data_IF_898626489710
#
_entry.id   IF_898626489710
#
_cell.length_a   1.000
_cell.length_b   1.000
_cell.length_c   1.000
_cell.angle_alpha   90.00
_cell.angle_beta   90.00
_cell.angle_gamma   90.00
#
_symmetry.space_group_name_H-M   'P 1'
#
loop_
_entity.id
_entity.type
_entity.pdbx_description
1 polymer ?
#
# COMPACT_ATOMS: atom_id res chain seq x y z
N UNK A 1 -4.25 7.87 -53.77
CA UNK A 1 -3.21 8.98 -53.24
C UNK A 1 -2.60 8.66 -51.55
N UNK A 2 -1.36 8.42 -51.86
CA UNK A 2 -1.10 8.01 -50.60
C UNK A 2 -0.44 9.64 -50.09
N UNK A 3 -0.88 10.58 -48.81
CA UNK A 3 -0.48 11.03 -48.50
C UNK A 3 1.34 10.89 -48.13
N UNK A 4 2.31 11.69 -48.44
CA UNK A 4 3.85 11.27 -47.90
C UNK A 4 3.62 12.01 -46.51
N UNK A 5 3.29 11.82 -45.63
CA UNK A 5 3.33 12.12 -44.00
C UNK A 5 5.44 12.10 -43.86
N UNK A 6 5.34 13.81 -44.43
CA UNK A 6 6.58 14.39 -43.48
C UNK A 6 6.80 14.09 -42.32
N UNK A 7 7.83 13.20 -41.50
CA UNK A 7 8.65 13.71 -40.74
C UNK A 7 9.37 14.62 -40.63
N UNK A 8 9.43 15.48 -39.35
CA UNK A 8 9.97 16.57 -39.15
C UNK A 8 10.67 16.33 -37.99
N UNK A 9 12.04 16.91 -37.72
CA UNK A 9 12.89 16.61 -36.72
C UNK A 9 13.63 17.57 -36.19
N UNK A 10 13.33 17.85 -34.72
CA UNK A 10 14.36 19.23 -34.39
C UNK A 10 15.63 18.68 -33.60
N UNK A 11 16.75 19.15 -33.95
CA UNK A 11 18.11 19.12 -33.44
C UNK A 11 18.12 19.57 -31.65
N UNK A 12 18.22 18.65 -30.66
CA UNK A 12 18.25 19.07 -29.04
C UNK A 12 19.64 19.79 -28.69
N UNK A 13 19.70 20.43 -27.84
CA UNK A 13 21.16 20.61 -27.63
C UNK A 13 21.23 20.12 -26.00
N UNK A 14 22.32 20.28 -25.40
CA UNK A 14 22.62 19.16 -24.17
C UNK A 14 21.29 19.80 -23.73
N UNK A 15 21.39 21.07 -23.03
CA UNK A 15 20.16 21.34 -21.90
C UNK A 15 18.88 20.89 -22.10
N UNK A 16 18.26 21.05 -23.53
CA UNK A 16 16.95 20.55 -24.13
C UNK A 16 17.28 18.92 -23.32
N UNK A 17 17.83 18.27 -23.65
CA UNK A 17 17.99 16.86 -23.34
C UNK A 17 18.09 16.63 -21.69
N UNK A 18 18.67 17.05 -20.85
CA UNK A 18 19.44 17.22 -19.76
C UNK A 18 17.64 17.86 -18.80
N UNK A 19 16.57 18.52 -19.70
CA UNK A 19 15.69 19.36 -18.72
C UNK A 19 14.62 18.03 -19.42
N UNK A 20 14.91 17.25 -20.69
CA UNK A 20 13.64 16.40 -20.71
C UNK A 20 13.84 14.78 -20.19
N UNK A 21 14.84 14.73 -19.68
CA UNK A 21 15.13 13.16 -19.06
C UNK A 21 15.16 13.94 -17.53
N UNK A 22 15.50 15.12 -17.04
CA UNK A 22 15.01 15.33 -15.73
C UNK A 22 14.34 14.92 -14.77
N UNK A 23 12.64 14.44 -15.31
CA UNK A 23 11.83 14.01 -14.64
C UNK A 23 11.92 12.16 -14.40
N UNK A 24 12.20 11.78 -15.58
CA UNK A 24 12.61 10.41 -15.89
C UNK A 24 13.29 9.67 -15.22
N UNK A 25 14.52 10.67 -14.50
CA UNK A 25 15.75 10.02 -13.69
C UNK A 25 15.19 9.30 -12.70
N UNK A 26 15.24 8.37 -12.12
CA UNK A 26 15.30 7.44 -10.83
C UNK A 26 16.16 7.98 -10.11
N UNK A 27 16.43 8.23 -9.51
CA UNK A 27 17.10 8.51 -7.91
C UNK A 27 17.48 7.70 -6.97
N UNK A 28 16.90 6.53 -7.18
CA UNK A 28 16.94 5.36 -6.65
C UNK A 28 16.11 5.39 -5.11
N UNK A 29 16.87 5.02 -4.06
CA UNK A 29 16.50 4.93 -2.54
C UNK A 29 16.36 6.44 -2.24
N UNK A 30 17.53 7.81 -2.62
CA UNK A 30 17.30 9.49 -2.48
C UNK A 30 15.85 9.24 -3.00
N UNK A 31 14.91 8.93 -4.12
CA UNK A 31 14.44 9.73 -4.88
C UNK A 31 13.40 10.27 -3.78
N UNK A 32 12.71 11.87 -4.03
CA UNK A 32 11.69 12.06 -3.43
C UNK A 32 10.24 11.44 -3.26
N UNK A 33 9.96 10.55 -4.31
CA UNK A 33 8.94 10.39 -4.68
C UNK A 33 8.66 9.05 -4.38
N UNK A 34 9.82 8.38 -3.91
CA UNK A 34 10.36 6.84 -3.28
C UNK A 34 9.80 7.34 -2.19
N UNK A 35 10.51 7.78 -1.55
CA UNK A 35 10.40 8.49 0.04
C UNK A 35 9.10 8.48 0.09
N UNK A 36 8.56 9.37 -0.44
CA UNK A 36 6.98 10.13 -0.24
C UNK A 36 6.02 8.50 0.15
N UNK A 37 6.22 7.82 -1.16
CA UNK A 37 5.39 6.70 -1.52
C UNK A 37 6.07 5.69 -0.07
N UNK A 38 7.28 5.41 0.63
CA UNK A 38 7.79 4.55 1.13
C UNK A 38 7.04 5.48 2.59
N UNK A 39 6.66 6.77 2.84
CA UNK A 39 6.47 7.19 4.34
C UNK A 39 4.25 6.99 3.82
N UNK A 40 3.90 7.20 3.28
CA UNK A 40 2.75 6.30 3.14
C UNK A 40 2.68 5.23 3.32
N UNK A 41 3.75 4.45 2.61
CA UNK A 41 3.48 3.17 3.61
C UNK A 41 3.63 2.77 4.91
N UNK A 42 4.96 3.62 5.60
CA UNK A 42 4.63 3.17 7.15
C UNK A 42 3.32 3.75 7.56
N UNK A 43 3.04 5.24 7.28
CA UNK A 43 1.99 5.73 7.88
C UNK A 43 0.17 4.59 7.59
N UNK A 44 0.42 3.87 7.05
CA UNK A 44 -1.06 3.16 6.72
C UNK A 44 -0.51 1.91 8.10
N UNK A 45 -0.19 1.94 8.83
CA UNK A 45 0.19 0.81 9.85
C UNK A 45 -0.14 1.76 11.00
N UNK A 46 -1.54 1.03 12.22
CA UNK A 46 -1.64 1.81 13.10
C UNK A 46 -0.16 1.74 14.20
N UNK A 47 -0.44 2.55 15.00
CA UNK A 47 0.78 3.14 15.69
C UNK A 47 1.16 1.63 16.66
N UNK A 48 0.43 1.48 16.91
CA UNK A 48 -0.31 0.70 18.68
C UNK A 48 0.77 -0.87 18.11
N UNK A 49 0.54 -1.24 16.65
CA UNK A 49 0.67 -2.86 16.26
C UNK A 49 2.43 -2.44 16.39
N UNK A 50 2.92 -1.96 16.84
CA UNK A 50 4.70 -1.70 17.17
C UNK A 50 4.79 -2.59 18.69
N UNK A 51 3.87 -2.17 19.32
CA UNK A 51 3.65 -2.41 20.63
C UNK A 51 3.66 -3.49 21.37
N UNK A 52 3.09 -4.43 20.39
CA UNK A 52 2.40 -5.68 20.71
C UNK A 52 3.50 -7.18 21.47
N UNK A 53 3.25 -7.20 22.20
CA UNK A 53 3.93 -8.25 22.93
C UNK A 53 4.08 -9.92 22.34
N UNK A 54 4.94 -10.14 22.37
CA UNK A 54 5.08 -11.65 21.66
C UNK A 54 4.38 -12.62 22.45
N UNK A 55 4.24 -12.51 23.91
CA UNK A 55 3.34 -13.38 25.10
C UNK A 55 1.91 -13.19 24.76
N UNK A 56 1.41 -12.37 23.74
CA UNK A 56 -0.03 -12.49 24.19
C UNK A 56 0.01 -10.39 24.40
N UNK A 57 -1.30 -10.22 23.42
CA UNK A 57 -2.01 -9.01 24.11
C UNK A 57 -3.54 -8.59 23.91
N UNK A 58 -4.10 -8.02 24.75
CA UNK A 58 -5.65 -8.21 24.45
C UNK A 58 -6.07 -7.40 23.55
N UNK A 59 -6.70 -7.14 22.57
CA UNK A 59 -6.92 -6.27 21.18
C UNK A 59 -8.47 -6.32 20.96
N UNK A 60 -8.77 -4.81 21.20
CA UNK A 60 -10.17 -4.80 21.38
C UNK A 60 -11.05 -4.45 19.58
N UNK A 61 -12.00 -4.36 19.70
CA UNK A 61 -12.76 -4.32 18.32
C UNK A 61 -12.63 -2.66 17.81
N UNK A 62 -12.45 -1.48 18.35
CA UNK A 62 -12.13 -0.29 17.56
C UNK A 62 -10.35 -0.79 16.97
N UNK A 63 -9.85 -1.48 17.62
CA UNK A 63 -8.11 -1.69 17.64
C UNK A 63 -8.08 -2.76 16.20
N UNK A 64 -8.97 -3.48 16.48
CA UNK A 64 -9.34 -4.80 14.69
C UNK A 64 -9.67 -3.85 13.74
N UNK A 65 -10.92 -2.68 13.85
CA UNK A 65 -11.10 -1.56 12.86
C UNK A 65 -10.19 -0.79 12.27
N UNK A 66 -9.46 -0.48 13.15
CA UNK A 66 -8.08 0.40 12.93
C UNK A 66 -6.92 -0.50 11.86
N UNK A 67 -7.15 -1.61 12.48
CA UNK A 67 -6.35 -2.46 11.45
C UNK A 67 -7.06 -2.59 10.11
N UNK A 68 -8.02 -2.47 9.92
CA UNK A 68 -8.87 -3.42 8.58
C UNK A 68 -8.61 -2.00 8.22
N UNK A 69 -8.78 -0.15 8.36
CA UNK A 69 -8.20 0.53 7.59
C UNK A 69 -7.22 0.69 7.24
N UNK A 70 -6.42 0.03 7.97
CA UNK A 70 -4.84 0.27 7.56
C UNK A 70 -4.42 -1.02 6.38
N UNK A 71 -5.46 -1.81 6.44
CA UNK A 71 -4.81 -2.72 5.10
C UNK A 71 -5.62 -2.15 3.60
N UNK A 72 -6.65 -1.98 4.12
CA UNK A 72 -7.27 -1.23 2.70
C UNK A 72 -6.61 -0.08 2.46
N UNK A 73 -5.83 1.29 3.39
CA UNK A 73 -4.78 1.94 2.66
C UNK A 73 -3.59 0.96 2.05
N UNK A 74 -2.93 0.53 3.18
CA UNK A 74 -2.16 -0.66 2.08
C UNK A 74 -2.27 -1.25 0.89
N UNK A 75 -3.69 -1.74 0.48
CA UNK A 75 -3.57 -2.27 -0.99
C UNK A 75 -3.58 -1.19 -1.85
N UNK A 76 -4.28 -0.21 -1.17
CA UNK A 76 -4.87 1.20 -1.99
C UNK A 76 -3.29 1.53 -2.91
N UNK A 77 -2.20 1.48 -2.26
CA UNK A 77 -1.17 2.12 -2.05
C UNK A 77 -0.34 0.73 -3.36
N UNK A 78 -0.59 -0.09 -2.84
CA UNK A 78 -0.02 -1.36 -3.92
C UNK A 78 -0.33 -1.25 -5.25
N UNK A 79 -2.38 -1.01 -5.06
CA UNK A 79 -2.18 -0.95 -6.64
C UNK A 79 -2.28 0.04 -7.10
N UNK A 80 -1.33 0.55 -6.94
CA UNK A 80 -0.48 1.82 -8.40
C UNK A 80 0.70 1.48 -8.72
N UNK A 81 1.00 -0.16 -8.62
CA UNK A 81 2.01 -0.69 -8.44
C UNK A 81 1.13 -1.40 -10.21
N UNK A 82 2.40 -1.67 -11.37
CA UNK A 82 2.02 -1.96 -12.44
C UNK A 82 1.92 -4.25 -11.90
N UNK A 83 1.27 -4.30 -12.11
CA UNK A 83 0.88 -5.72 -12.21
C UNK A 83 1.82 -7.03 -12.38
N UNK A 84 2.11 -7.54 -11.54
CA UNK A 84 3.77 -8.56 -11.37
C UNK A 84 3.80 -9.16 -9.94
N UNK A 85 4.69 -9.97 -9.83
CA UNK A 85 5.35 -11.04 -9.14
C UNK A 85 5.27 -10.42 -8.02
N UNK A 86 5.94 -9.09 -7.24
CA UNK A 86 6.33 -8.22 -6.32
C UNK A 86 4.36 -7.29 -5.98
N UNK A 87 3.87 -7.01 -6.71
CA UNK A 87 2.63 -6.87 -6.52
C UNK A 87 1.39 -7.91 -5.72
N UNK A 88 1.53 -8.79 -6.43
CA UNK A 88 1.07 -10.22 -5.61
C UNK A 88 1.69 -10.65 -4.64
N UNK A 89 3.01 -10.96 -4.42
CA UNK A 89 3.29 -11.08 -3.19
C UNK A 89 3.39 -10.17 -1.91
N UNK A 90 3.08 -9.05 -2.65
CA UNK A 90 2.80 -7.69 -1.38
C UNK A 90 0.82 -7.59 -0.91
N UNK A 91 0.14 -7.88 -1.76
CA UNK A 91 -1.15 -8.27 -1.77
C UNK A 91 -1.34 -9.84 -1.00
N UNK A 92 -0.89 -10.59 -1.23
CA UNK A 92 -1.01 -12.26 -0.28
C UNK A 92 -1.23 -11.70 1.24
N UNK A 93 -0.35 -11.70 1.69
CA UNK A 93 -0.16 -11.51 3.22
C UNK A 93 -1.61 -10.48 3.39
N UNK A 94 -1.64 -9.57 3.08
CA UNK A 94 -2.64 -8.63 3.19
C UNK A 94 -4.16 -8.86 3.43
N UNK A 95 -4.28 -10.10 2.63
CA UNK A 95 -5.35 -10.82 2.31
C UNK A 95 -5.17 -11.81 3.57
N UNK A 96 -4.52 -12.48 4.03
CA UNK A 96 -4.08 -13.42 4.78
C UNK A 96 -4.81 -12.55 6.21
N UNK A 97 -3.94 -11.39 6.40
CA UNK A 97 -4.19 -10.67 7.93
C UNK A 97 -5.89 -9.92 7.94
N UNK A 98 -6.20 -9.72 6.62
CA UNK A 98 -7.62 -9.45 6.67
C UNK A 98 -8.90 -10.59 7.37
N UNK A 99 -8.53 -11.47 6.41
CA UNK A 99 -9.37 -12.44 7.02
C UNK A 99 -9.26 -12.96 7.88
N UNK A 100 -7.50 -13.00 8.77
CA UNK A 100 -8.03 -13.01 10.54
C UNK A 100 -8.75 -11.94 11.09
N UNK A 101 -8.13 -10.81 10.27
CA UNK A 101 -9.11 -9.58 11.50
C UNK A 101 -10.67 -9.97 11.20
N UNK A 102 -11.45 -10.68 10.51
CA UNK A 102 -12.60 -10.68 9.98
C UNK A 102 -13.04 -11.96 11.01
N UNK A 103 -12.08 -13.12 11.05
CA UNK A 103 -12.19 -14.16 12.31
C UNK A 103 -12.66 -13.78 13.60
N UNK A 104 -11.52 -12.43 13.96
CA UNK A 104 -11.66 -11.92 15.04
C UNK A 104 -12.65 -11.31 15.56
N UNK A 105 -13.25 -10.44 14.53
CA UNK A 105 -14.49 -9.20 14.65
C UNK A 105 -15.39 -10.25 15.01
N UNK A 106 -15.93 -11.38 13.85
CA UNK A 106 -16.96 -12.21 14.12
C UNK A 106 -16.83 -12.83 15.39
N UNK A 107 -15.28 -13.52 15.91
CA UNK A 107 -15.73 -14.23 17.26
C UNK A 107 -16.08 -13.10 18.84
N UNK A 108 -15.85 -11.87 18.35
CA UNK A 108 -15.91 -10.63 19.24
C UNK A 108 -17.28 -10.37 19.64
N UNK A 109 -17.97 -10.40 18.12
CA UNK A 109 -19.78 -10.14 17.90
C UNK A 109 -20.86 -11.34 18.49
N UNK A 110 -19.92 -12.39 18.41
CA UNK A 110 -20.72 -13.82 18.91
C UNK A 110 -20.67 -14.16 20.39
N UNK A 111 -19.71 -13.41 20.95
CA UNK A 111 -19.10 -13.92 21.75
C UNK A 111 -20.52 -12.95 23.12
N UNK A 112 -20.50 -12.04 22.56
CA UNK A 112 -21.90 -11.20 23.44
C UNK A 112 -23.07 -12.04 23.29
N UNK A 113 -23.53 -12.95 23.01
CA UNK A 113 -24.70 -13.46 23.44
C UNK A 113 -24.62 -14.79 24.15
N UNK A 114 -23.49 -14.68 24.83
CA UNK A 114 -23.74 -15.93 26.10
C UNK A 114 -23.55 -15.62 27.96
N UNK A 115 -24.17 -14.44 27.69
CA UNK A 115 -23.69 -14.45 28.82
C UNK A 115 -25.23 -13.36 29.22
N UNK A 116 -26.49 -13.96 29.36
CA UNK A 116 -27.13 -14.09 29.93
C UNK A 116 -28.34 -15.10 30.01
N UNK A 117 -28.24 -16.25 30.85
CA UNK A 117 -28.61 -16.95 31.65
C UNK A 117 -27.79 -17.85 31.99
N UNK A 118 -27.69 -17.89 33.75
CA UNK A 118 -27.56 -18.22 34.70
C UNK A 118 -27.96 -17.85 36.13
#
# INVERSE_FOLDING_TARGET
MAARQIERAVLLNREDIDTINAPFVSKGRSDPLIKAFGAALRKSAPEWLRNLSPDGDTISTPRLEELRAGIERRRALIDLLPDGEEKDANLAPLSELEQLVRELLGELDGGIGESVAS
#
